data_IF_768226163176
#
_entry.id   IF_768226163176
#
_cell.length_a   1.000
_cell.length_b   1.000
_cell.length_c   1.000
_cell.angle_alpha   90.00
_cell.angle_beta   90.00
_cell.angle_gamma   90.00
#
_symmetry.space_group_name_H-M   'P 1'
#
loop_
_entity.id
_entity.type
_entity.pdbx_description
1 polymer ?
#
# COMPACT_ATOMS: atom_id res chain seq x y z
N UNK A 1 21.49 0.86 -4.20
CA UNK A 1 21.04 0.33 -4.06
C UNK A 1 20.79 -0.25 -2.44
N UNK A 2 19.79 -1.26 -1.95
CA UNK A 2 19.40 -1.91 -0.80
C UNK A 2 18.74 -3.12 -1.42
N UNK A 3 19.45 -4.38 -0.58
CA UNK A 3 18.74 -6.00 -0.64
C UNK A 3 17.86 -6.10 0.47
N UNK A 4 16.74 -7.22 0.61
CA UNK A 4 16.01 -7.15 1.53
C UNK A 4 15.92 -8.43 1.42
N UNK A 5 15.73 -8.93 2.84
CA UNK A 5 15.78 -10.67 2.67
C UNK A 5 14.45 -10.88 3.79
N UNK A 6 13.99 -12.42 3.58
CA UNK A 6 13.29 -12.54 5.49
C UNK A 6 13.91 -13.06 6.14
N UNK A 7 13.31 -13.14 7.67
CA UNK A 7 14.27 -13.44 8.65
C UNK A 7 13.29 -14.07 9.43
N UNK A 8 12.86 -15.08 10.44
CA UNK A 8 11.96 -15.67 11.38
C UNK A 8 12.76 -15.38 12.89
N UNK A 9 12.13 -14.62 13.37
CA UNK A 9 12.77 -13.66 14.60
C UNK A 9 11.41 -15.04 15.71
N UNK A 10 12.40 -14.70 17.20
CA UNK A 10 11.04 -15.26 18.33
C UNK A 10 11.33 -16.98 18.59
N UNK A 11 12.45 -17.41 17.95
CA UNK A 11 12.57 -19.28 18.14
C UNK A 11 13.33 -18.87 19.56
N UNK A 12 13.80 -19.78 20.33
CA UNK A 12 14.80 -20.43 21.12
C UNK A 12 16.09 -20.86 20.41
N UNK A 13 17.46 -19.98 21.08
CA UNK A 13 18.59 -19.21 20.74
C UNK A 13 19.43 -20.58 20.17
N UNK A 14 18.88 -22.01 19.77
CA UNK A 14 19.69 -22.81 18.83
C UNK A 14 18.66 -23.04 17.65
N UNK A 15 17.64 -21.60 16.61
CA UNK A 15 17.12 -22.06 15.99
C UNK A 15 17.53 -21.51 14.48
N UNK A 16 17.52 -22.00 13.48
CA UNK A 16 18.69 -20.91 12.22
C UNK A 16 16.53 -20.13 11.72
N UNK A 17 17.50 -19.02 12.26
CA UNK A 17 16.79 -17.52 11.63
C UNK A 17 16.25 -17.78 10.34
N UNK A 18 17.42 -18.27 9.29
CA UNK A 18 17.00 -18.26 8.33
C UNK A 18 15.61 -19.05 7.74
N UNK A 19 14.88 -18.39 6.95
CA UNK A 19 13.55 -18.76 6.36
C UNK A 19 14.14 -19.50 5.53
N UNK A 20 13.63 -20.93 5.19
CA UNK A 20 14.29 -21.97 3.53
C UNK A 20 14.31 -21.15 2.70
N UNK A 21 15.10 -21.10 1.64
CA UNK A 21 15.67 -20.47 0.53
C UNK A 21 14.63 -20.12 -0.09
N UNK A 22 13.56 -21.51 -0.21
CA UNK A 22 12.29 -21.40 -1.78
C UNK A 22 11.01 -20.26 -0.92
N UNK A 23 10.93 -20.57 0.54
CA UNK A 23 9.93 -19.84 1.11
C UNK A 23 10.63 -18.13 1.34
N UNK A 24 11.63 -18.14 1.66
CA UNK A 24 12.35 -16.39 1.22
C UNK A 24 11.88 -16.07 -0.22
N UNK A 25 12.09 -16.84 -1.14
CA UNK A 25 11.71 -16.71 -2.77
C UNK A 25 10.25 -15.96 -2.94
N UNK A 26 9.81 -17.20 -2.06
CA UNK A 26 8.01 -16.68 -2.57
C UNK A 26 7.37 -15.46 -1.59
N UNK A 27 7.80 -15.39 -0.59
CA UNK A 27 7.72 -14.01 0.25
C UNK A 27 8.66 -12.76 -0.51
N UNK A 28 9.39 -12.80 -0.92
CA UNK A 28 10.25 -12.26 -1.77
C UNK A 28 9.38 -11.43 -3.57
N UNK A 29 9.29 -12.65 -3.55
CA UNK A 29 7.73 -12.54 -4.80
C UNK A 29 6.55 -12.28 -4.66
N UNK A 30 5.90 -12.13 -3.80
CA UNK A 30 4.84 -12.01 -2.99
C UNK A 30 4.92 -9.91 -2.97
N UNK A 31 6.05 -10.21 -2.06
CA UNK A 31 6.47 -8.42 -2.15
C UNK A 31 6.59 -7.73 -3.27
N UNK A 32 7.42 -8.10 -3.86
CA UNK A 32 7.44 -7.49 -5.68
C UNK A 32 6.02 -7.44 -6.18
N UNK A 33 5.57 -8.41 -5.93
CA UNK A 33 3.87 -8.08 -6.33
C UNK A 33 3.64 -7.33 -6.31
N UNK A 34 2.90 -7.08 -4.90
CA UNK A 34 2.61 -6.20 -3.86
C UNK A 34 3.30 -4.48 -4.75
N UNK A 35 4.28 -4.35 -4.63
CA UNK A 35 4.90 -3.27 -5.37
C UNK A 35 4.73 -3.00 -6.73
N UNK A 36 4.14 -4.08 -7.73
CA UNK A 36 3.95 -3.81 -9.06
C UNK A 36 2.68 -3.69 -9.30
N UNK A 37 1.66 -4.26 -7.82
CA UNK A 37 0.04 -3.82 -8.34
C UNK A 37 0.01 -2.55 -7.40
N UNK A 38 0.41 -1.77 -6.21
CA UNK A 38 0.47 -0.36 -6.60
C UNK A 38 0.82 0.31 -7.57
N UNK A 39 2.02 0.13 -8.00
CA UNK A 39 2.23 1.27 -9.20
C UNK A 39 1.32 0.96 -10.45
N UNK A 40 0.24 -0.38 -10.32
CA UNK A 40 -0.67 -0.19 -11.45
C UNK A 40 -2.31 0.33 -11.11
N UNK A 41 -2.62 -0.05 -9.48
CA UNK A 41 -3.58 1.07 -9.07
C UNK A 41 -3.31 2.49 -9.32
N UNK A 42 -1.94 2.89 -8.98
CA UNK A 42 -1.69 4.20 -9.02
C UNK A 42 -1.79 4.90 -10.23
N UNK A 43 -1.41 4.61 -11.67
CA UNK A 43 -1.23 4.11 -13.18
C UNK A 43 -2.90 4.59 -13.20
N UNK A 44 -3.86 4.06 -13.17
CA UNK A 44 -5.07 4.26 -12.95
C UNK A 44 -5.78 5.66 -12.07
N UNK A 45 -5.51 5.70 -11.23
CA UNK A 45 -5.60 6.79 -10.52
C UNK A 45 -5.39 7.86 -11.31
N UNK A 46 -4.08 7.84 -11.53
CA UNK A 46 -3.78 9.31 -12.37
C UNK A 46 -4.72 9.27 -13.39
N UNK A 47 -4.97 8.44 -14.30
CA UNK A 47 -5.99 8.50 -15.76
C UNK A 47 -6.94 8.78 -15.19
N UNK A 48 -7.45 8.65 -14.39
CA UNK A 48 -9.22 8.97 -13.55
C UNK A 48 -9.18 10.22 -13.32
N UNK A 49 -8.02 10.80 -12.19
CA UNK A 49 -7.98 12.61 -11.70
C UNK A 49 -7.50 13.02 -13.08
N UNK A 50 -6.88 12.58 -14.31
CA UNK A 50 -7.05 13.46 -15.04
C UNK A 50 -8.26 13.60 -16.07
N UNK A 51 -8.74 12.46 -16.26
CA UNK A 51 -9.88 11.89 -16.46
C UNK A 51 -10.95 13.39 -16.04
N UNK A 52 -10.48 13.35 -14.76
CA UNK A 52 -11.90 14.15 -13.52
C UNK A 52 -11.44 15.57 -13.62
N UNK A 53 -10.40 15.92 -14.35
CA UNK A 53 -9.59 17.23 -14.54
C UNK A 53 -9.67 17.81 -13.01
N UNK A 54 -8.90 16.36 -11.81
CA UNK A 54 -8.68 16.97 -10.22
C UNK A 54 -6.63 17.11 -10.47
N UNK A 55 -6.73 18.10 -9.59
CA UNK A 55 -5.01 18.04 -9.46
C UNK A 55 -4.44 17.20 -8.44
N UNK A 56 -3.73 16.60 -8.57
CA UNK A 56 -3.07 15.57 -7.46
C UNK A 56 -1.62 15.34 -7.65
N UNK A 57 -1.07 15.26 -6.49
CA UNK A 57 0.65 15.29 -6.58
C UNK A 57 1.12 14.22 -7.07
N UNK A 58 2.22 14.83 -7.62
CA UNK A 58 3.27 13.87 -8.48
C UNK A 58 3.88 12.61 -7.13
N UNK A 59 3.05 11.54 -7.73
CA UNK A 59 3.57 9.96 -7.00
C UNK A 59 4.28 9.39 -7.85
N UNK A 60 5.33 8.23 -7.36
CA UNK A 60 5.81 7.30 -8.18
C UNK A 60 6.10 5.74 -7.16
N UNK A 61 6.52 4.88 -7.84
CA UNK A 61 6.42 3.82 -7.26
C UNK A 61 7.91 3.40 -7.32
N UNK A 62 8.46 2.79 -6.33
CA UNK A 62 10.05 2.36 -6.51
C UNK A 62 10.26 1.22 -7.60
N UNK A 63 11.42 1.49 -8.63
CA UNK A 63 11.45 0.29 -9.24
C UNK A 63 12.33 -1.04 -8.04
N UNK A 64 11.68 -1.79 -8.44
CA UNK A 64 12.54 -3.64 -7.52
C UNK A 64 12.90 -4.94 -8.49
N UNK A 65 13.30 -5.54 -8.23
CA UNK A 65 13.88 -6.74 -9.15
C UNK A 65 14.22 -7.67 -7.58
N UNK A 66 13.73 -9.36 -7.98
CA UNK A 66 14.36 -10.32 -7.63
C UNK A 66 15.90 -10.71 -7.73
N UNK A 67 16.69 -11.07 -6.99
CA UNK A 67 17.68 -11.43 -7.36
C UNK A 67 18.50 -12.29 -6.73
N UNK A 68 19.27 -13.46 -7.28
CA UNK A 68 19.80 -14.66 -7.21
C UNK A 68 20.94 -14.63 -7.02
N UNK A 69 21.49 -15.11 -5.67
CA UNK A 69 23.31 -15.41 -5.46
C UNK A 69 23.43 -16.59 -5.95
N UNK A 70 24.70 -16.36 -6.82
CA UNK A 70 25.24 -17.54 -7.55
C UNK A 70 25.96 -18.79 -6.72
N UNK A 71 26.04 -18.40 -5.78
CA UNK A 71 26.80 -19.81 -4.96
C UNK A 71 26.29 -20.05 -3.85
N UNK A 72 25.40 -19.08 -3.50
CA UNK A 72 24.42 -19.72 -2.12
C UNK A 72 22.92 -19.70 -2.17
N UNK A 73 22.96 -19.77 -3.57
CA UNK A 73 20.96 -19.85 -3.76
C UNK A 73 20.08 -19.09 -2.89
N UNK A 74 20.43 -17.79 -2.15
CA UNK A 74 19.70 -16.68 -1.57
C UNK A 74 19.28 -16.16 -2.31
N UNK A 75 17.83 -15.84 -2.30
CA UNK A 75 16.87 -14.70 -2.80
C UNK A 75 17.15 -13.42 -2.36
N UNK A 76 16.92 -12.02 -3.01
CA UNK A 76 16.97 -10.91 -2.62
C UNK A 76 16.17 -9.87 -3.20
N UNK A 77 15.14 -8.84 -2.62
CA UNK A 77 14.39 -8.06 -3.64
C UNK A 77 15.43 -6.61 -3.10
N UNK A 78 15.79 -6.24 -4.56
CA UNK A 78 16.46 -5.33 -5.02
C UNK A 78 15.79 -4.15 -4.77
N UNK A 79 16.24 -2.54 -4.62
CA UNK A 79 15.72 -1.38 -4.72
C UNK A 79 16.89 -0.33 -4.90
N UNK A 80 16.63 1.01 -5.53
CA UNK A 80 17.80 1.78 -5.36
C UNK A 80 17.60 2.33 -3.58
N UNK A 81 18.40 2.69 -3.47
CA UNK A 81 18.99 2.80 -1.92
C UNK A 81 19.03 4.86 -1.51
N UNK A 82 17.94 4.73 -0.45
CA UNK A 82 17.06 6.02 -0.44
C UNK A 82 18.32 6.89 0.79
N UNK A 83 18.82 8.15 0.38
CA UNK A 83 18.96 8.49 2.33
C UNK A 83 18.26 9.84 2.77
N UNK A 84 17.09 9.73 2.34
CA UNK A 84 16.61 10.69 2.67
C UNK A 84 15.12 10.44 4.03
N UNK A 85 14.85 11.71 4.79
CA UNK A 85 14.17 10.62 5.51
C UNK A 85 12.93 9.94 5.36
N UNK A 86 11.89 9.60 5.64
CA UNK A 86 10.68 8.82 5.68
C UNK A 86 9.96 9.30 5.69
N UNK A 87 8.97 9.77 5.18
CA UNK A 87 7.81 9.95 5.33
C UNK A 87 6.58 8.76 5.52
N UNK A 88 5.72 9.10 6.65
CA UNK A 88 4.20 7.87 6.56
C UNK A 88 3.14 8.64 6.10
N UNK A 89 2.47 8.09 5.50
CA UNK A 89 0.69 8.58 4.95
C UNK A 89 0.28 7.93 5.51
N UNK A 90 0.33 6.50 5.65
CA UNK A 90 -0.46 5.68 6.54
C UNK A 90 -0.04 4.76 7.63
N UNK A 91 -0.33 3.92 8.41
CA UNK A 91 0.24 2.62 9.22
C UNK A 91 -0.42 1.60 8.56
N UNK A 92 0.34 0.42 8.90
CA UNK A 92 -0.88 -0.83 9.07
C UNK A 92 -2.31 -0.94 9.59
N UNK A 93 -2.52 -0.50 10.65
CA UNK A 93 -3.82 -0.80 11.21
C UNK A 93 -4.06 0.68 11.57
N UNK A 94 -3.84 1.91 11.24
CA UNK A 94 -3.82 3.78 11.19
C UNK A 94 -3.89 4.37 10.38
N UNK A 95 -4.65 4.71 9.96
CA UNK A 95 -5.36 5.62 8.70
C UNK A 95 -5.77 6.88 8.58
N UNK A 96 -4.94 8.09 8.31
CA UNK A 96 -5.22 9.60 8.58
C UNK A 96 -6.65 9.75 8.28
N UNK A 97 -7.25 10.26 9.21
CA UNK A 97 -8.57 11.12 8.30
C UNK A 97 -8.04 12.27 7.97
N UNK A 98 -7.24 12.79 8.30
CA UNK A 98 -6.72 14.18 7.32
C UNK A 98 -5.64 14.50 6.91
N UNK A 99 -5.45 14.73 5.57
CA UNK A 99 -4.84 15.45 4.92
C UNK A 99 -3.90 16.96 5.79
N UNK A 100 -2.40 16.67 5.33
CA UNK A 100 -1.84 17.86 6.17
C UNK A 100 -0.96 18.73 5.00
N UNK A 101 -0.97 18.25 3.55
CA UNK A 101 -0.64 18.46 2.28
C UNK A 101 -0.76 17.57 1.16
N UNK A 102 -0.64 18.42 0.52
CA UNK A 102 -0.97 17.93 -1.61
C UNK A 102 -0.89 16.28 -1.52
N UNK A 103 0.20 15.86 -0.94
CA UNK A 103 0.64 14.24 -0.97
C UNK A 103 -0.35 13.39 -0.45
N UNK A 104 -0.20 14.20 1.34
CA UNK A 104 -1.56 13.04 1.58
C UNK A 104 -2.78 12.65 1.02
N UNK A 105 -2.96 14.26 1.07
CA UNK A 105 -4.59 14.46 0.17
C UNK A 105 -4.50 12.99 -0.95
N UNK A 106 -3.51 13.45 -2.02
CA UNK A 106 -3.62 12.57 -3.08
C UNK A 106 -3.52 10.83 -2.60
N UNK A 107 -2.44 11.05 -1.18
CA UNK A 107 -2.44 8.80 -0.92
C UNK A 107 -3.64 8.51 -0.12
N UNK A 108 -4.27 9.57 0.74
CA UNK A 108 -5.41 9.19 1.16
C UNK A 108 -6.63 9.12 0.14
N UNK A 109 -6.86 9.95 -1.07
CA UNK A 109 -7.71 9.76 -2.04
C UNK A 109 -7.75 8.06 -2.68
N UNK A 110 -5.97 8.03 -2.98
CA UNK A 110 -5.58 6.89 -3.50
C UNK A 110 -5.69 5.50 -2.87
N UNK A 111 -5.91 5.84 -1.47
CA UNK A 111 -6.41 4.17 -0.73
C UNK A 111 -8.02 4.05 -1.09
N UNK A 112 -8.45 5.19 -0.94
CA UNK A 112 -10.01 5.07 -1.47
C UNK A 112 -10.20 4.82 -2.39
N UNK A 113 -9.60 5.49 -3.42
CA UNK A 113 -10.18 4.83 -5.16
C UNK A 113 -9.10 3.54 -5.54
N UNK A 114 -8.65 2.83 -4.50
CA UNK A 114 -8.33 1.59 -4.62
C UNK A 114 -8.92 0.21 -4.19
N UNK A 115 -10.01 0.97 -2.73
CA UNK A 115 -10.71 0.42 -2.42
C UNK A 115 -12.36 0.08 -3.53
N UNK A 116 -12.81 1.29 -3.37
CA UNK A 116 -14.00 1.28 -4.65
C UNK A 116 -13.82 0.75 -6.29
N UNK A 117 -12.43 0.98 -6.65
CA UNK A 117 -12.15 0.70 -8.08
C UNK A 117 -11.76 -1.13 -8.05
N UNK A 118 -11.29 -1.59 -6.91
CA UNK A 118 -11.35 -2.90 -6.36
C UNK A 118 -12.57 -3.94 -6.49
N UNK A 119 -13.48 -3.09 -6.03
CA UNK A 119 -14.76 -2.95 -5.75
C UNK A 119 -15.06 -4.00 -4.31
N UNK A 120 -14.19 -3.16 -3.05
CA UNK A 120 -14.19 -3.54 -1.96
C UNK A 120 -13.09 -4.68 -1.49
N UNK A 121 -12.49 -5.05 -2.79
CA UNK A 121 -11.47 -6.32 -2.02
C UNK A 121 -10.29 -6.07 -1.43
N UNK A 122 -9.59 -4.66 -2.09
CA UNK A 122 -8.28 -4.25 -1.48
C UNK A 122 -8.34 -2.78 -0.71
N UNK A 123 -7.27 -2.87 -0.01
CA UNK A 123 -7.13 -1.46 0.57
C UNK A 123 -5.27 -1.44 0.95
N UNK A 124 -4.77 -0.82 0.65
CA UNK A 124 -3.30 -0.05 1.01
C UNK A 124 -3.24 0.53 1.76
N UNK A 125 -2.05 -0.28 2.79
CA UNK A 125 -1.73 0.35 4.18
C UNK A 125 -0.47 0.39 4.14
N UNK A 126 -0.03 1.21 5.35
CA UNK A 126 1.78 1.58 5.39
C UNK A 126 2.34 2.26 4.07
N UNK A 127 1.40 3.14 3.76
CA UNK A 127 2.16 3.69 2.79
C UNK A 127 2.59 4.86 2.67
N UNK A 128 4.15 4.55 2.67
CA UNK A 128 5.20 5.43 2.84
C UNK A 128 6.20 5.55 1.89
N UNK A 129 6.76 6.77 1.85
CA UNK A 129 7.77 7.12 0.42
C UNK A 129 8.45 8.19 1.07
N UNK A 130 9.34 8.50 0.11
CA UNK A 130 10.52 9.82 0.18
C UNK A 130 10.02 10.74 -0.65
N UNK A 131 9.96 12.04 -0.48
CA UNK A 131 10.03 13.40 -0.95
C UNK A 131 11.42 13.73 -1.71
N UNK A 132 11.49 13.68 -3.04
CA UNK A 132 12.40 14.21 -4.08
C UNK A 132 12.15 15.25 -4.80
N UNK A 133 13.08 15.48 -5.46
CA UNK A 133 12.55 16.11 -6.24
C UNK A 133 12.95 16.11 -8.06
N UNK A 134 11.37 15.74 -8.78
CA UNK A 134 11.56 15.41 -10.26
C UNK A 134 11.67 16.60 -11.16
N UNK A 135 12.57 17.03 -11.84
CA UNK A 135 12.90 17.87 -12.79
C UNK A 135 12.21 19.52 -12.45
N UNK A 136 12.76 19.41 -10.91
CA UNK A 136 12.28 21.35 -10.32
C UNK A 136 10.91 20.66 -9.75
N UNK A 137 9.99 19.97 -9.70
CA UNK A 137 8.78 19.68 -8.97
C UNK A 137 8.91 18.52 -7.73
N UNK A 138 8.55 19.07 -6.95
CA UNK A 138 8.48 17.79 -5.21
C UNK A 138 7.19 16.87 -5.74
N UNK A 139 8.10 15.18 -5.57
CA UNK A 139 7.33 14.16 -5.46
C UNK A 139 7.56 13.34 -4.72
N UNK A 140 6.66 12.33 -4.42
CA UNK A 140 7.26 11.07 -3.66
C UNK A 140 7.34 9.83 -3.92
N UNK A 141 8.30 8.96 -3.73
CA UNK A 141 8.48 7.52 -4.15
C UNK A 141 8.38 6.72 -3.00
N UNK A 142 7.28 6.00 -3.39
CA UNK A 142 6.66 4.89 -2.35
C UNK A 142 7.34 3.62 -2.25
N UNK A 143 7.45 3.31 -1.44
CA UNK A 143 8.03 1.85 -1.30
C UNK A 143 7.47 1.19 -0.14
N UNK A 144 7.49 0.09 0.19
CA UNK A 144 7.28 -1.03 0.99
C UNK A 144 5.65 -1.22 1.12
N UNK A 145 4.72 -1.25 0.14
CA UNK A 145 3.54 -1.05 0.59
C UNK A 145 2.43 -2.43 1.47
N UNK A 146 2.45 -2.15 2.36
CA UNK A 146 1.29 -3.58 2.89
C UNK A 146 -0.30 -3.61 2.32
N UNK A 147 -0.71 -4.34 2.19
CA UNK A 147 -2.46 -4.07 1.97
C UNK A 147 -3.20 -5.24 2.53
N UNK A 148 -4.30 -4.73 2.65
CA UNK A 148 -4.96 -5.31 3.46
C UNK A 148 -6.46 -6.40 1.87
N UNK A 149 -6.55 -7.90 2.56
CA UNK A 149 -7.70 -8.15 1.03
C UNK A 149 -8.65 -8.83 1.78
N UNK A 150 -9.50 -8.91 0.95
CA UNK A 150 -10.96 -9.94 1.92
C UNK A 150 -10.33 -11.69 1.93
N UNK A 151 -9.54 -11.67 1.22
CA UNK A 151 -9.02 -13.04 1.01
C UNK A 151 -7.84 -13.36 1.97
N UNK A 152 -7.21 -12.36 2.53
CA UNK A 152 -5.91 -12.58 3.34
C UNK A 152 -4.80 -12.81 2.34
N UNK A 153 -5.02 -12.71 0.86
CA UNK A 153 -3.40 -12.70 -0.05
C UNK A 153 -2.98 -11.98 -0.10
N UNK A 154 -2.63 -10.80 0.56
CA UNK A 154 -1.47 -9.58 0.37
C UNK A 154 -0.51 -9.90 1.14
N UNK A 155 -0.09 -11.31 1.87
CA UNK A 155 1.17 -11.66 2.47
C UNK A 155 1.11 -10.44 3.47
N UNK A 156 2.50 -10.84 3.68
CA UNK A 156 3.11 -10.38 5.67
C UNK A 156 2.34 -8.91 5.75
N UNK A 157 1.97 -8.54 6.67
CA UNK A 157 1.07 -7.66 7.19
C UNK A 157 -0.55 -7.70 6.67
N UNK A 158 -1.22 -8.34 6.15
CA UNK A 158 -2.33 -8.46 5.64
C UNK A 158 -3.27 -8.61 6.76
N UNK A 159 -3.92 -8.24 7.46
CA UNK A 159 -4.55 -8.05 8.22
C UNK A 159 -6.33 -8.53 8.31
N UNK A 160 -6.32 -8.90 6.83
CA UNK A 160 -7.94 -9.03 5.71
C UNK A 160 -9.24 -8.13 6.16
N UNK A 161 -10.31 -8.33 6.44
CA UNK A 161 -11.19 -7.87 6.35
C UNK A 161 -11.00 -6.67 7.92
N UNK A 162 -10.36 -7.38 9.01
CA UNK A 162 -10.49 -6.62 9.98
C UNK A 162 -9.47 -5.47 9.80
N UNK A 163 -8.66 -5.16 8.77
CA UNK A 163 -7.49 -4.03 8.42
C UNK A 163 -8.48 -3.12 7.27
N UNK A 164 -8.75 -4.08 6.84
CA UNK A 164 -10.14 -3.37 5.58
C UNK A 164 -10.88 -2.40 6.69
N UNK A 165 -11.87 -2.82 7.55
CA UNK A 165 -12.79 -2.67 8.30
C UNK A 165 -12.17 -1.42 9.08
N UNK A 166 -11.14 -1.47 9.64
CA UNK A 166 -9.96 -0.09 9.86
C UNK A 166 -10.12 0.86 9.17
N UNK A 167 -9.87 0.71 7.95
CA UNK A 167 -9.48 1.64 7.20
C UNK A 167 -10.72 2.02 6.86
N UNK A 168 -12.46 1.93 7.13
CA UNK A 168 -13.43 2.51 6.48
C UNK A 168 -13.84 2.86 8.44
N UNK A 169 -13.44 2.97 9.03
CA UNK A 169 -13.64 3.40 10.35
C UNK A 169 -13.01 4.72 10.56
N UNK A 170 -11.23 4.67 10.10
CA UNK A 170 -10.65 6.00 9.82
C UNK A 170 -10.87 6.74 8.96
N UNK A 171 -11.11 6.31 7.52
CA UNK A 171 -11.09 6.79 6.65
C UNK A 171 -12.48 8.34 6.65
N UNK A 172 -12.10 9.31 6.31
CA UNK A 172 -12.58 10.31 5.93
C UNK A 172 -12.48 11.34 4.75
N UNK A 173 -13.41 10.89 3.76
CA UNK A 173 -13.42 11.88 2.25
C UNK A 173 -13.20 13.02 2.66
N UNK A 174 -12.22 13.62 1.76
CA UNK A 174 -11.79 14.98 1.59
C UNK A 174 -11.89 15.62 0.37
N UNK A 175 -11.60 16.84 -0.07
CA UNK A 175 -12.10 17.67 -1.09
C UNK A 175 -11.29 16.80 -2.43
N UNK A 176 -10.20 16.21 -2.49
CA UNK A 176 -9.82 15.35 -4.04
C UNK A 176 -10.45 14.51 -3.74
N UNK A 177 -11.12 13.56 -2.32
CA UNK A 177 -12.35 12.28 -2.82
C UNK A 177 -13.28 12.67 -3.27
N UNK A 178 -13.70 14.03 -2.62
CA UNK A 178 -15.23 14.38 -3.74
C UNK A 178 -15.08 14.86 -4.81
N UNK A 179 -13.57 15.48 -5.11
CA UNK A 179 -13.12 15.84 -6.58
C UNK A 179 -13.75 14.81 -8.11
N UNK A 180 -13.30 13.69 -6.92
CA UNK A 180 -13.01 12.26 -7.99
C UNK A 180 -13.74 11.43 -7.85
N UNK A 181 -15.38 12.24 -6.98
CA UNK A 181 -16.62 11.17 -7.11
C UNK A 181 -16.71 10.56 -6.25
N UNK A 182 -16.04 10.31 -5.15
CA UNK A 182 -15.79 9.39 -4.26
C UNK A 182 -17.19 9.72 -3.23
N UNK A 183 -18.32 9.83 -3.45
CA UNK A 183 -19.34 10.50 -2.82
C UNK A 183 -20.18 9.83 -1.74
N UNK A 184 -19.98 8.75 -1.70
CA UNK A 184 -20.68 7.53 -1.15
C UNK A 184 -20.00 7.78 0.57
N UNK A 185 -20.56 7.66 1.50
CA UNK A 185 -19.98 7.73 2.71
C UNK A 185 -19.82 5.89 2.81
N UNK A 186 -18.71 5.42 3.18
CA UNK A 186 -17.99 3.97 3.23
C UNK A 186 -18.98 3.15 4.16
N UNK A 187 -20.05 3.99 4.62
CA UNK A 187 -20.96 3.12 5.48
C UNK A 187 -22.51 3.69 5.19
N UNK A 188 -23.46 2.71 4.97
CA UNK A 188 -24.84 2.82 4.48
C UNK A 188 -25.26 1.33 5.83
N UNK A 189 -25.34 1.77 6.46
CA UNK A 189 -26.70 0.36 7.82
C UNK A 189 -27.30 -0.86 6.92
N UNK A 190 -26.38 -1.95 7.42
CA UNK A 190 -26.78 -3.27 7.46
C UNK A 190 -27.93 -2.44 8.82
N UNK A 191 -29.16 -2.33 8.48
CA UNK A 191 -30.19 -2.17 9.30
C UNK A 191 -31.52 -2.82 8.69
N UNK A 192 -31.36 -4.37 8.39
CA UNK A 192 -32.77 -5.49 8.59
C UNK A 192 -33.43 -4.83 9.00
N UNK A 193 -34.32 -4.31 8.81
CA UNK A 193 -36.30 -4.21 9.13
C UNK A 193 -36.43 -5.39 9.63
N UNK A 194 -35.92 -5.93 10.17
CA UNK A 194 -37.42 -7.32 10.76
C UNK A 194 -38.70 -6.55 11.19
N UNK A 195 -39.45 -6.07 10.05
CA UNK A 195 -40.94 -6.28 10.14
C UNK A 195 -41.35 -6.63 8.66
N UNK A 196 -41.69 -7.88 8.51
CA UNK A 196 -43.12 -8.17 7.63
C UNK A 196 -42.94 -9.71 7.46
N UNK A 197 -43.77 -10.45 8.72
CA UNK A 197 -45.05 -11.72 8.22
C UNK A 197 -45.01 -12.32 9.46
#
# INVERSE_FOLDING_TARGET
YVAKKIFRLGQPPNYDMNVLSSVNEEQLKAELQRIKTLDWFLTNFFKEATRLHVEVAHIEVVDAYIAQEVDQQNFWLIEPCRTSVVNHYSGTMNHPSQAHDGPSATLLAFAHFVYIWSKEQVVFADLQGVLLMFSGQDGVVLFDPMMHTVNMTGGLGDHGPAGIAKFLEDHSCHVTCAQLGFTEKLKEDDKVDSDSG
#
